data_IF_933471114248
#
_entry.id   IF_933471114248
#
_cell.length_a   1.000
_cell.length_b   1.000
_cell.length_c   1.000
_cell.angle_alpha   90.00
_cell.angle_beta   90.00
_cell.angle_gamma   90.00
#
_symmetry.space_group_name_H-M   'P 1'
#
loop_
_entity.id
_entity.type
_entity.pdbx_description
1 polymer ?
#
# COMPACT_ATOMS: atom_id res chain seq x y z
N UNK A 1 -29.46 30.06 19.76
CA UNK A 1 -28.71 29.19 21.09
C UNK A 1 -28.30 30.69 21.74
N UNK A 2 -28.57 30.85 22.98
CA UNK A 2 -27.98 32.45 23.84
C UNK A 2 -26.31 32.19 24.11
N UNK A 3 -25.52 32.83 23.87
CA UNK A 3 -24.31 32.87 24.40
C UNK A 3 -24.35 32.31 25.59
N UNK A 4 -22.79 31.29 25.84
CA UNK A 4 -23.03 30.90 27.22
C UNK A 4 -21.37 31.52 27.86
N UNK A 5 -21.77 32.05 29.07
CA UNK A 5 -20.49 32.79 29.82
C UNK A 5 -19.67 32.11 30.31
N UNK A 6 -18.57 31.97 30.40
CA UNK A 6 -17.84 31.06 31.20
C UNK A 6 -16.86 32.19 31.51
N UNK A 7 -16.09 31.85 33.08
CA UNK A 7 -15.01 32.91 33.28
C UNK A 7 -14.12 31.71 33.44
N UNK A 8 -13.24 32.15 33.24
CA UNK A 8 -12.06 30.98 33.02
C UNK A 8 -10.58 32.29 33.88
N UNK A 9 -9.63 31.71 35.22
CA UNK A 9 -9.03 32.47 35.60
C UNK A 9 -7.62 31.98 34.25
N UNK A 10 -6.38 33.09 34.37
CA UNK A 10 -5.51 32.85 33.59
C UNK A 10 -4.52 33.44 34.31
N UNK A 11 -3.29 33.04 34.42
CA UNK A 11 -2.07 33.95 34.48
C UNK A 11 -1.66 35.27 34.37
N UNK A 12 -1.23 35.71 34.89
CA UNK A 12 -0.77 37.23 34.04
C UNK A 12 -0.05 37.22 32.99
N UNK A 13 1.06 36.52 32.80
CA UNK A 13 1.96 36.04 31.84
C UNK A 13 0.90 35.70 30.78
N UNK A 14 0.13 34.46 30.63
CA UNK A 14 -0.91 34.05 29.50
C UNK A 14 -1.89 35.44 29.35
N UNK A 15 -2.22 35.87 30.34
CA UNK A 15 -3.19 37.39 29.64
C UNK A 15 -2.53 38.38 28.96
N UNK A 16 -1.69 38.52 29.24
CA UNK A 16 -0.62 39.69 28.41
C UNK A 16 -0.10 38.94 27.51
N UNK A 17 -0.30 37.48 26.84
CA UNK A 17 -0.11 37.23 25.48
C UNK A 17 -0.92 36.83 24.42
N UNK A 18 -2.44 36.31 25.26
CA UNK A 18 -3.78 36.48 24.74
C UNK A 18 -3.94 37.77 24.53
N UNK A 19 -3.63 39.09 25.43
CA UNK A 19 -3.85 40.25 24.59
C UNK A 19 -2.96 40.73 23.54
N UNK A 20 -1.42 40.29 23.39
CA UNK A 20 -0.92 41.06 22.05
C UNK A 20 -1.07 40.09 21.18
N UNK A 21 -1.88 38.77 21.13
CA UNK A 21 -2.43 37.66 20.05
C UNK A 21 -3.77 38.55 19.46
N UNK A 22 -4.42 39.19 20.41
CA UNK A 22 -5.88 39.58 20.16
C UNK A 22 -5.58 40.94 18.87
N UNK A 23 -4.61 41.69 19.28
CA UNK A 23 -4.11 42.83 18.45
C UNK A 23 -3.45 42.83 17.07
N UNK A 24 -2.51 41.38 17.51
CA UNK A 24 -2.07 40.91 16.05
C UNK A 24 -2.83 40.48 15.02
N UNK A 25 -4.66 39.24 15.83
CA UNK A 25 -5.33 38.98 14.76
C UNK A 25 -6.52 40.21 14.67
N UNK A 26 -6.34 41.21 15.07
CA UNK A 26 -7.48 42.23 14.64
C UNK A 26 -8.82 41.81 15.36
N UNK A 27 -8.60 41.32 16.58
CA UNK A 27 -9.70 40.87 17.19
C UNK A 27 -10.76 42.08 17.90
N UNK A 28 -12.10 41.97 18.11
CA UNK A 28 -12.55 43.25 18.70
C UNK A 28 -12.46 43.18 20.11
N UNK A 29 -12.57 41.99 20.74
CA UNK A 29 -11.98 41.73 22.11
C UNK A 29 -11.71 40.03 22.90
N UNK A 30 -11.14 40.05 23.77
CA UNK A 30 -10.49 38.71 24.58
C UNK A 30 -12.04 37.65 23.82
N UNK A 31 -13.07 37.86 24.45
CA UNK A 31 -13.90 36.59 23.98
C UNK A 31 -14.06 36.12 22.50
N UNK A 32 -13.33 36.64 21.68
CA UNK A 32 -13.11 36.57 20.38
C UNK A 32 -12.14 36.04 19.99
N UNK A 33 -11.15 36.30 20.38
CA UNK A 33 -9.83 35.52 19.81
C UNK A 33 -9.36 34.48 20.63
N UNK A 34 -9.85 34.48 22.34
CA UNK A 34 -10.37 33.23 22.95
C UNK A 34 -11.26 32.12 21.60
N UNK A 35 -12.42 32.83 21.58
CA UNK A 35 -13.32 32.07 20.07
C UNK A 35 -12.30 31.26 19.14
N UNK A 36 -11.33 31.88 18.25
CA UNK A 36 -10.73 31.84 17.27
C UNK A 36 -9.10 30.81 17.62
N UNK A 37 -8.91 30.75 18.87
CA UNK A 37 -7.98 30.40 18.89
C UNK A 37 -8.99 28.49 19.48
N UNK A 38 -9.83 28.65 20.25
CA UNK A 38 -10.83 27.09 20.55
C UNK A 38 -10.94 26.85 19.33
N UNK A 39 -11.38 27.82 18.35
CA UNK A 39 -11.77 27.24 16.57
C UNK A 39 -10.92 26.51 15.91
N UNK A 40 -9.59 27.23 16.47
CA UNK A 40 -8.67 26.87 15.25
C UNK A 40 -7.92 25.23 16.13
N UNK A 41 -8.44 25.04 17.41
CA UNK A 41 -7.96 23.94 18.50
C UNK A 41 -8.78 22.57 18.06
N UNK A 42 -9.97 23.03 17.95
CA UNK A 42 -11.24 22.71 18.49
C UNK A 42 -11.74 22.41 17.10
N UNK A 43 -11.25 22.79 15.85
CA UNK A 43 -11.28 22.85 14.30
C UNK A 43 -11.20 21.29 14.61
N UNK A 44 -11.72 20.20 14.14
CA UNK A 44 -10.74 19.07 13.52
C UNK A 44 -10.06 19.23 12.59
N UNK A 45 -8.46 19.35 12.53
CA UNK A 45 -7.59 19.10 11.02
C UNK A 45 -8.21 18.24 10.83
N UNK A 46 -9.14 18.66 9.11
CA UNK A 46 -9.90 17.84 8.39
C UNK A 46 -8.14 17.21 8.33
N UNK A 47 -8.74 15.93 8.90
CA UNK A 47 -8.67 14.57 8.01
C UNK A 47 -9.27 14.63 7.07
N UNK A 48 -8.82 15.42 5.92
CA UNK A 48 -9.14 14.93 4.33
C UNK A 48 -7.87 14.18 4.32
N UNK A 49 -9.01 13.12 3.87
CA UNK A 49 -8.14 11.69 3.94
C UNK A 49 -8.12 11.59 2.42
N UNK A 50 -6.60 12.46 1.46
CA UNK A 50 -6.81 12.04 0.71
C UNK A 50 -5.23 11.21 0.76
N UNK A 51 -4.46 11.04 2.01
CA UNK A 51 -3.82 10.84 2.78
C UNK A 51 -3.40 9.04 2.65
N UNK A 52 -4.44 8.64 3.43
CA UNK A 52 -4.60 7.35 3.76
C UNK A 52 -4.85 6.59 2.33
N UNK A 53 -6.10 7.10 1.91
CA UNK A 53 -6.40 6.03 0.10
C UNK A 53 -4.78 6.28 -0.66
N UNK A 54 -4.42 7.84 -0.42
CA UNK A 54 -2.90 7.84 -1.63
C UNK A 54 -1.84 7.20 -0.48
N UNK A 55 -1.80 6.99 0.48
CA UNK A 55 -0.62 5.75 1.39
C UNK A 55 -1.03 4.89 1.01
N UNK A 56 -2.08 4.26 0.94
CA UNK A 56 -2.68 2.37 0.26
C UNK A 56 -2.72 2.43 -1.35
N UNK A 57 -2.72 3.22 -1.54
CA UNK A 57 -2.61 3.19 -3.07
C UNK A 57 -1.26 3.12 -3.47
N UNK A 58 -0.39 3.99 -3.03
CA UNK A 58 1.30 4.35 -2.98
C UNK A 58 1.83 2.95 -2.65
N UNK A 59 1.23 2.70 -1.42
CA UNK A 59 1.78 1.00 -1.02
C UNK A 59 1.76 0.23 -1.79
N UNK A 60 0.13 -0.07 -2.26
CA UNK A 60 -0.17 -0.90 -3.18
C UNK A 60 0.52 -1.11 -4.73
N UNK A 61 1.02 0.25 -5.18
CA UNK A 61 2.04 0.29 -6.06
C UNK A 61 3.39 -0.46 -5.92
N UNK A 62 3.47 0.10 -4.75
CA UNK A 62 5.17 -0.27 -4.26
C UNK A 62 5.14 -2.19 -4.06
N UNK A 63 3.98 -2.72 -3.43
CA UNK A 63 3.78 -3.73 -3.20
C UNK A 63 4.00 -4.85 -4.72
N UNK A 64 3.23 -4.29 -5.84
CA UNK A 64 3.33 -4.74 -6.97
C UNK A 64 4.36 -4.38 -7.66
N UNK A 65 5.48 -3.21 -7.59
CA UNK A 65 5.95 -3.11 -8.14
C UNK A 65 7.48 -3.88 -7.43
N UNK A 66 6.89 -4.21 -5.96
CA UNK A 66 8.32 -5.06 -5.29
C UNK A 66 7.87 -6.70 -5.53
N UNK A 67 6.76 -6.68 -6.04
CA UNK A 67 6.29 -8.31 -6.60
C UNK A 67 7.12 -8.59 -8.22
N UNK A 68 6.95 -7.62 -9.01
CA UNK A 68 7.40 -7.37 -9.68
C UNK A 68 9.22 -7.66 -9.87
N UNK A 69 9.46 -7.07 -9.05
CA UNK A 69 11.51 -7.52 -8.83
C UNK A 69 11.61 -8.58 -8.68
N UNK A 70 10.56 -9.15 -7.24
CA UNK A 70 10.22 -9.84 -6.59
C UNK A 70 10.10 -11.71 -7.35
N UNK A 71 9.48 -11.60 -8.34
CA UNK A 71 8.84 -12.30 -8.75
C UNK A 71 8.98 -11.83 -10.24
N UNK A 72 10.45 -12.63 -10.95
CA UNK A 72 11.00 -12.42 -12.03
C UNK A 72 9.48 -12.80 -12.85
N UNK A 73 9.40 -12.43 -14.32
CA UNK A 73 7.99 -13.44 -14.95
C UNK A 73 7.39 -14.23 -15.13
N UNK A 74 7.23 -14.80 -14.58
CA UNK A 74 6.86 -16.15 -14.46
C UNK A 74 6.31 -16.55 -16.02
N UNK A 75 7.22 -17.61 -16.21
CA UNK A 75 7.39 -17.81 -17.67
C UNK A 75 5.88 -18.17 -18.10
N UNK A 76 5.27 -17.71 -18.39
CA UNK A 76 3.60 -18.68 -19.19
C UNK A 76 4.14 -19.56 -19.81
N UNK A 77 3.38 -20.81 -19.81
CA UNK A 77 3.84 -22.02 -20.26
C UNK A 77 3.81 -22.32 -21.94
N UNK A 78 2.98 -20.87 -22.28
CA UNK A 78 3.04 -20.51 -24.19
C UNK A 78 4.80 -20.12 -24.82
N UNK A 79 5.02 -19.59 -23.29
CA UNK A 79 6.77 -19.09 -23.73
C UNK A 79 7.71 -19.89 -23.41
N UNK A 80 7.46 -20.54 -22.54
CA UNK A 80 8.60 -21.52 -21.91
C UNK A 80 9.50 -22.37 -23.12
N UNK A 81 10.78 -22.22 -22.97
CA UNK A 81 11.97 -22.62 -23.62
C UNK A 81 12.73 -23.81 -22.68
N UNK A 82 13.59 -24.59 -23.28
CA UNK A 82 14.02 -25.55 -22.32
C UNK A 82 15.02 -24.48 -21.70
N UNK A 83 15.94 -23.83 -22.02
CA UNK A 83 16.98 -22.82 -21.90
C UNK A 83 16.28 -21.90 -20.82
N UNK A 84 14.93 -21.65 -20.48
CA UNK A 84 14.28 -21.20 -19.27
C UNK A 84 14.46 -21.55 -18.07
N UNK A 85 13.65 -23.19 -18.58
CA UNK A 85 13.78 -24.51 -17.94
C UNK A 85 14.73 -24.68 -16.74
N UNK A 86 16.09 -24.89 -17.23
CA UNK A 86 16.99 -24.84 -16.77
C UNK A 86 17.70 -23.94 -15.74
N UNK A 87 17.42 -22.88 -16.20
CA UNK A 87 17.14 -21.75 -14.97
C UNK A 87 16.13 -21.43 -14.11
N UNK A 88 15.43 -21.97 -13.98
CA UNK A 88 14.20 -22.20 -13.27
C UNK A 88 14.57 -22.74 -11.52
N UNK A 89 14.28 -22.29 -10.56
CA UNK A 89 14.62 -23.11 -9.43
C UNK A 89 13.82 -23.38 -9.12
N UNK A 90 13.67 -24.29 -8.24
CA UNK A 90 12.82 -25.66 -7.65
C UNK A 90 11.66 -25.41 -7.31
N UNK A 91 11.40 -23.77 -6.53
CA UNK A 91 10.53 -23.67 -6.09
C UNK A 91 9.26 -23.33 -7.16
N UNK A 92 10.13 -22.56 -8.71
CA UNK A 92 9.48 -21.94 -9.58
C UNK A 92 8.80 -23.41 -10.72
N UNK A 93 9.70 -24.32 -10.17
CA UNK A 93 9.69 -25.46 -11.29
C UNK A 93 8.17 -26.37 -10.42
N UNK A 94 7.85 -26.17 -9.03
CA UNK A 94 7.24 -27.19 -8.48
C UNK A 94 5.90 -26.23 -8.39
N UNK A 95 5.71 -24.92 -9.12
CA UNK A 95 4.60 -23.77 -9.40
C UNK A 95 4.21 -24.40 -10.49
N UNK A 96 4.82 -24.56 -11.54
CA UNK A 96 4.86 -24.74 -13.20
C UNK A 96 3.91 -26.18 -13.30
N UNK A 97 5.52 -27.20 -12.09
CA UNK A 97 4.43 -28.78 -12.46
C UNK A 97 2.61 -28.51 -11.94
N UNK A 98 2.42 -27.68 -10.79
CA UNK A 98 1.25 -27.70 -10.42
C UNK A 98 0.24 -27.39 -11.65
N UNK A 99 0.75 -26.35 -11.59
CA UNK A 99 -0.14 -25.75 -13.37
C UNK A 99 -0.39 -26.86 -14.24
N UNK A 100 0.65 -27.10 -14.36
CA UNK A 100 0.22 -28.15 -15.64
C UNK A 100 -0.48 -29.89 -14.83
N UNK A 101 -0.64 -29.69 -14.07
CA UNK A 101 -1.42 -30.72 -13.25
C UNK A 101 -0.53 -32.00 -12.69
N UNK A 102 0.75 -31.97 -13.10
CA UNK A 102 2.09 -32.39 -12.64
C UNK A 102 2.11 -32.82 -11.04
N UNK A 103 1.46 -33.44 -10.72
CA UNK A 103 1.84 -33.76 -8.73
C UNK A 103 2.65 -35.27 -8.44
N UNK A 104 3.91 -34.87 -8.30
CA UNK A 104 5.24 -35.61 -8.21
C UNK A 104 6.39 -34.58 -7.03
N UNK A 105 5.67 -35.32 -5.51
CA UNK A 105 6.67 -34.79 -4.26
C UNK A 105 7.95 -35.59 -4.50
N UNK A 106 8.34 -36.36 -5.33
CA UNK A 106 9.36 -37.21 -5.55
C UNK A 106 10.62 -36.81 -6.77
N UNK A 107 10.21 -36.14 -7.35
CA UNK A 107 10.68 -35.90 -8.77
C UNK A 107 12.30 -34.87 -8.37
N UNK A 108 13.09 -35.01 -8.33
CA UNK A 108 14.92 -34.63 -8.57
C UNK A 108 14.19 -33.08 -9.76
N UNK A 109 14.80 -32.36 -9.32
CA UNK A 109 15.21 -31.20 -10.49
C UNK A 109 15.16 -31.30 -11.92
N UNK A 110 16.50 -32.64 -12.31
CA UNK A 110 16.09 -32.83 -13.65
C UNK A 110 14.68 -33.34 -14.22
N UNK A 111 14.55 -34.07 -13.43
CA UNK A 111 13.10 -34.82 -13.94
C UNK A 111 12.25 -34.10 -13.42
N UNK A 112 11.63 -32.98 -12.85
CA UNK A 112 10.91 -32.04 -13.20
C UNK A 112 10.63 -31.66 -14.06
N UNK A 113 11.83 -31.29 -14.72
CA UNK A 113 12.13 -30.02 -15.75
C UNK A 113 11.82 -31.40 -17.18
N UNK A 114 12.23 -32.35 -17.11
CA UNK A 114 11.33 -33.05 -18.47
C UNK A 114 10.26 -33.78 -18.11
N UNK A 115 9.72 -33.60 -17.12
CA UNK A 115 8.20 -33.99 -17.37
C UNK A 115 7.08 -32.47 -17.43
N UNK A 116 7.47 -31.32 -17.09
CA UNK A 116 7.24 -30.38 -17.77
C UNK A 116 7.67 -29.98 -18.87
N UNK A 117 8.20 -30.33 -19.47
CA UNK A 117 8.41 -30.05 -21.01
C UNK A 117 7.84 -30.87 -21.40
N UNK A 118 7.87 -32.44 -21.02
CA UNK A 118 6.51 -33.59 -22.09
C UNK A 118 5.19 -32.79 -22.27
N UNK A 119 4.77 -32.07 -21.38
CA UNK A 119 3.53 -31.95 -20.70
C UNK A 119 3.19 -30.34 -21.84
N UNK A 120 4.20 -29.77 -21.97
CA UNK A 120 3.93 -28.81 -22.62
C UNK A 120 4.08 -28.88 -24.53
N UNK A 121 4.78 -30.15 -24.55
CA UNK A 121 4.59 -30.48 -25.97
C UNK A 121 3.64 -31.70 -25.98
N UNK A 122 2.35 -31.93 -25.09
CA UNK A 122 1.67 -32.50 -25.30
C UNK A 122 0.50 -31.52 -25.87
N UNK A 123 0.42 -30.78 -25.08
CA UNK A 123 -0.16 -28.87 -24.91
C UNK A 123 -0.36 -28.69 -26.82
N UNK A 124 1.13 -28.26 -27.25
CA UNK A 124 1.40 -28.20 -28.67
C UNK A 124 1.06 -28.85 -29.86
N UNK A 125 0.94 -29.60 -29.06
CA UNK A 125 0.70 -31.34 -30.35
C UNK A 125 -1.24 -31.42 -30.49
N UNK A 126 -1.91 -31.09 -29.03
CA UNK A 126 -3.34 -30.98 -29.33
C UNK A 126 -3.78 -29.83 -30.05
N UNK A 127 -2.76 -28.47 -30.13
CA UNK A 127 -3.41 -27.69 -31.16
C UNK A 127 -3.29 -27.82 -32.45
N UNK A 128 -2.74 -28.41 -32.99
CA UNK A 128 -2.30 -28.93 -34.50
C UNK A 128 -3.81 -30.01 -34.74
N UNK A 129 -3.96 -30.41 -34.44
CA UNK A 129 -5.16 -31.89 -35.19
C UNK A 129 -6.37 -31.50 -34.94
#
# INVERSE_FOLDING_TARGET
MPPKKITVRLDPELYGQLQRWQVQQGCGSLGEAIRKILQQSLQPREMVCPTVLQRLSALEQQVAALERQLCPPQPTIETLTIAELERLNRRQLVALARDLGIYSYKLNNPALRQAIWAAKQAIDGQERQ
#
